data_IF_329313636231
#
_entry.id   IF_329313636231
#
_cell.length_a   1.000
_cell.length_b   1.000
_cell.length_c   1.000
_cell.angle_alpha   90.00
_cell.angle_beta   90.00
_cell.angle_gamma   90.00
#
_symmetry.space_group_name_H-M   'P 1'
#
loop_
_entity.id
_entity.type
_entity.pdbx_description
1 polymer ?
#
# COMPACT_ATOMS: atom_id res chain seq x y z
N UNK A 1 -25.35 -11.93 12.93
CA UNK A 1 -24.67 -11.08 13.96
C UNK A 1 -24.17 -10.02 13.51
N UNK A 2 -23.39 -8.73 13.65
CA UNK A 2 -22.85 -8.28 13.25
C UNK A 2 -21.10 -7.93 13.59
N UNK A 3 -20.08 -8.28 12.73
CA UNK A 3 -18.50 -8.57 13.30
C UNK A 3 -18.34 -9.37 13.94
N UNK A 4 -19.32 -10.58 14.10
CA UNK A 4 -18.96 -12.15 14.69
C UNK A 4 -17.98 -12.84 14.19
N UNK A 5 -16.83 -13.24 14.63
CA UNK A 5 -16.04 -13.85 13.45
C UNK A 5 -15.02 -13.19 12.55
N UNK A 6 -14.84 -12.17 12.61
CA UNK A 6 -14.50 -11.33 11.42
C UNK A 6 -13.13 -10.90 12.44
N UNK A 7 -12.13 -10.81 11.82
CA UNK A 7 -10.55 -10.01 11.92
C UNK A 7 -10.73 -8.98 11.10
N UNK A 8 -10.65 -7.89 12.52
CA UNK A 8 -10.61 -6.30 12.18
C UNK A 8 -9.22 -6.04 11.62
N UNK A 9 -8.98 -5.57 11.01
CA UNK A 9 -8.11 -4.25 10.34
C UNK A 9 -8.04 -2.96 10.96
N UNK A 10 -7.07 -2.33 11.31
CA UNK A 10 -6.39 -1.50 11.82
C UNK A 10 -6.72 0.22 11.18
N UNK A 11 -7.21 -0.21 9.41
CA UNK A 11 -8.07 0.16 8.63
C UNK A 11 -9.54 0.99 8.62
N UNK A 12 -9.99 -0.14 9.88
CA UNK A 12 -11.00 -0.27 9.78
C UNK A 12 -11.78 1.12 10.65
N UNK A 13 -12.38 1.66 10.49
CA UNK A 13 -13.18 3.13 10.82
C UNK A 13 -13.42 2.76 12.54
N UNK A 14 -13.99 3.45 13.28
CA UNK A 14 -14.64 3.33 14.58
C UNK A 14 -15.88 2.42 14.63
N UNK A 15 -16.04 1.40 15.56
CA UNK A 15 -16.88 0.39 15.68
C UNK A 15 -18.25 1.07 15.72
N UNK A 16 -18.65 2.15 15.85
CA UNK A 16 -19.84 3.43 15.88
C UNK A 16 -20.19 2.89 13.98
N UNK A 17 -19.24 3.61 13.58
CA UNK A 17 -19.42 3.91 12.08
C UNK A 17 -19.12 2.41 11.48
N UNK A 18 -19.13 1.51 11.84
CA UNK A 18 -19.17 0.61 11.31
C UNK A 18 -20.26 -0.40 11.15
N UNK A 19 -21.30 -0.37 12.46
CA UNK A 19 -22.19 -0.76 13.03
C UNK A 19 -23.50 0.24 12.50
N UNK A 20 -23.32 1.44 12.30
CA UNK A 20 -24.43 2.52 11.30
C UNK A 20 -24.19 2.14 10.04
N UNK A 21 -23.18 1.92 9.69
CA UNK A 21 -22.87 1.39 8.20
C UNK A 21 -23.51 -0.48 7.85
N UNK A 22 -23.42 -1.23 8.46
CA UNK A 22 -23.90 -2.32 8.65
C UNK A 22 -25.27 -2.56 8.39
N UNK A 23 -26.41 -1.47 9.05
CA UNK A 23 -27.45 -1.23 9.29
C UNK A 23 -27.99 -0.70 7.85
N UNK A 24 -27.60 0.09 7.77
CA UNK A 24 -27.90 1.14 6.54
C UNK A 24 -27.83 -0.08 5.20
N UNK A 25 -26.80 -0.90 5.34
CA UNK A 25 -26.87 -1.53 4.18
C UNK A 25 -28.12 -2.64 4.10
N UNK A 26 -28.31 -3.18 6.00
CA UNK A 26 -29.45 -4.39 5.34
C UNK A 26 -30.44 -3.36 5.13
N UNK A 27 -30.84 -2.15 5.22
CA UNK A 27 -31.97 -1.26 5.07
C UNK A 27 -31.99 -0.92 3.42
N UNK A 28 -31.37 -1.72 2.87
CA UNK A 28 -31.15 -1.59 1.41
C UNK A 28 -30.38 0.16 1.12
N UNK A 29 -30.41 0.94 2.22
CA UNK A 29 -30.11 2.18 1.60
C UNK A 29 -28.73 3.14 1.37
N UNK A 30 -27.76 1.61 1.69
CA UNK A 30 -26.52 1.67 1.04
C UNK A 30 -25.98 0.84 0.43
N UNK A 31 -26.69 0.98 -1.20
CA UNK A 31 -26.41 -0.36 -2.11
C UNK A 31 -24.78 -0.03 -2.60
N UNK A 32 -23.85 -0.16 -1.78
CA UNK A 32 -22.57 0.11 -2.09
C UNK A 32 -21.90 1.40 -2.12
N UNK A 33 -21.65 1.87 -1.71
CA UNK A 33 -20.58 3.08 -1.75
C UNK A 33 -19.82 3.27 -3.08
N UNK A 34 -20.32 2.64 -3.94
CA UNK A 34 -19.11 2.63 -5.51
C UNK A 34 -20.38 2.46 -6.11
N UNK A 35 -20.85 3.60 -6.81
CA UNK A 35 -21.62 3.24 -7.93
C UNK A 35 -20.74 2.66 -9.60
N UNK A 36 -20.97 1.47 -9.44
CA UNK A 36 -20.19 1.26 -10.46
C UNK A 36 -21.65 0.71 -11.94
N UNK A 37 -21.32 1.94 -12.79
CA UNK A 37 -22.06 1.27 -13.85
C UNK A 37 -21.54 1.35 -14.87
N UNK A 38 -21.75 0.45 -15.87
CA UNK A 38 -21.50 0.10 -17.17
C UNK A 38 -21.79 1.02 -18.12
N UNK A 39 -20.77 2.05 -18.92
CA UNK A 39 -21.47 2.89 -20.10
C UNK A 39 -21.77 2.47 -21.14
N UNK A 40 -23.19 2.31 -21.84
CA UNK A 40 -23.53 2.19 -23.45
C UNK A 40 -23.45 3.23 -23.73
N UNK A 41 -23.29 3.28 -25.37
CA UNK A 41 -24.00 4.37 -26.13
C UNK A 41 -24.55 4.15 -26.66
N UNK A 42 -25.65 4.77 -27.43
CA UNK A 42 -27.32 5.00 -28.40
C UNK A 42 -26.38 4.70 -29.54
N UNK A 43 -25.30 4.84 -30.07
CA UNK A 43 -24.75 4.05 -30.90
C UNK A 43 -24.24 2.85 -31.01
N UNK A 44 -24.29 2.09 -30.36
CA UNK A 44 -23.86 0.71 -29.88
C UNK A 44 -24.23 0.24 -28.80
N UNK A 45 -25.13 0.18 -28.18
CA UNK A 45 -25.80 -0.28 -27.03
C UNK A 45 -25.75 -1.84 -26.69
N UNK A 46 -25.13 -2.27 -26.84
CA UNK A 46 -24.85 -3.71 -27.08
C UNK A 46 -23.25 -3.45 -26.73
N UNK A 47 -22.59 -2.78 -26.81
CA UNK A 47 -21.10 -2.87 -26.62
C UNK A 47 -20.46 -2.16 -25.37
N UNK A 48 -20.04 -2.86 -24.56
CA UNK A 48 -19.31 -1.75 -23.15
C UNK A 48 -18.26 -0.69 -23.32
N UNK A 49 -18.91 0.60 -23.18
CA UNK A 49 -17.69 1.64 -23.77
C UNK A 49 -16.78 2.07 -22.59
N UNK A 50 -16.46 2.05 -21.41
CA UNK A 50 -16.09 2.09 -20.27
C UNK A 50 -16.90 1.59 -18.57
N UNK A 51 -16.67 2.23 -17.88
CA UNK A 51 -17.20 2.02 -16.74
C UNK A 51 -16.86 3.10 -15.61
N UNK A 52 -18.38 4.15 -15.00
CA UNK A 52 -18.22 5.07 -14.39
C UNK A 52 -17.91 4.40 -12.39
N UNK A 53 -16.62 4.91 -11.54
CA UNK A 53 -16.95 4.38 -10.67
C UNK A 53 -17.19 5.43 -10.12
N UNK A 54 -17.70 5.45 -9.03
CA UNK A 54 -17.62 6.73 -8.07
C UNK A 54 -18.16 6.53 -6.63
N UNK A 55 -17.40 7.53 -6.11
CA UNK A 55 -17.49 6.98 -4.37
C UNK A 55 -19.03 8.79 -4.25
N UNK A 56 -19.93 8.01 -3.40
CA UNK A 56 -21.12 9.02 -3.07
C UNK A 56 -20.98 9.22 -1.29
N UNK A 57 -20.72 9.90 -0.71
CA UNK A 57 -20.61 10.84 0.41
C UNK A 57 -22.10 11.31 0.56
N UNK A 58 -23.26 11.02 1.52
CA UNK A 58 -23.90 11.85 1.96
C UNK A 58 -23.84 12.54 3.12
N UNK A 59 -24.56 13.84 3.42
CA UNK A 59 -24.37 14.66 4.59
C UNK A 59 -25.56 15.22 4.81
N UNK A 60 -26.04 15.27 6.36
CA UNK A 60 -27.01 16.27 6.56
C UNK A 60 -26.50 17.74 6.64
N UNK A 61 -27.76 18.02 5.98
CA UNK A 61 -27.85 19.54 5.58
C UNK A 61 -26.93 20.14 6.70
N UNK A 62 -27.42 19.83 7.55
CA UNK A 62 -26.91 20.75 9.25
C UNK A 62 -25.78 21.15 9.36
N UNK A 63 -24.66 20.42 8.86
CA UNK A 63 -23.28 20.27 8.33
C UNK A 63 -22.82 21.55 8.10
N UNK A 64 -23.61 21.44 6.88
CA UNK A 64 -23.23 23.19 5.72
C UNK A 64 -22.83 22.30 4.25
N UNK A 65 -21.92 23.24 3.49
CA UNK A 65 -21.55 22.50 2.61
C UNK A 65 -20.48 21.55 2.36
N UNK A 66 -20.42 20.32 1.49
CA UNK A 66 -18.84 19.10 1.45
C UNK A 66 -17.94 20.79 1.73
N UNK A 67 -16.87 19.98 2.06
CA UNK A 67 -15.48 20.35 2.12
C UNK A 67 -15.27 20.83 0.76
N UNK A 68 -13.81 21.17 0.16
CA UNK A 68 -12.96 20.74 -0.89
C UNK A 68 -12.92 19.35 -1.53
N UNK A 69 -12.90 19.22 -2.60
CA UNK A 69 -12.96 18.06 -3.46
C UNK A 69 -11.45 17.76 -2.96
N UNK A 70 -11.36 16.30 -2.46
CA UNK A 70 -10.57 15.48 -2.13
C UNK A 70 -9.61 15.34 -3.45
N UNK A 71 -8.34 15.30 -3.78
CA UNK A 71 -7.37 15.00 -4.83
C UNK A 71 -6.94 13.49 -4.70
N UNK A 72 -7.38 13.07 -5.83
CA UNK A 72 -7.82 11.94 -5.84
C UNK A 72 -6.28 10.62 -6.95
N UNK A 73 -5.71 12.50 -7.47
CA UNK A 73 -4.55 12.19 -7.60
C UNK A 73 -3.56 11.12 -7.60
N UNK A 74 -3.12 9.54 -8.19
CA UNK A 74 -2.17 8.55 -7.94
C UNK A 74 -1.23 9.11 -7.19
N UNK A 75 -1.02 8.72 -5.50
CA UNK A 75 0.25 9.11 -5.09
C UNK A 75 1.71 8.78 -6.01
N UNK A 76 2.14 10.14 -5.83
CA UNK A 76 3.56 9.83 -6.87
C UNK A 76 4.78 9.08 -6.13
N UNK A 77 5.46 7.92 -6.20
CA UNK A 77 6.49 6.96 -5.36
C UNK A 77 7.09 8.09 -4.88
N UNK A 78 7.73 7.97 -3.52
CA UNK A 78 8.58 8.70 -2.96
C UNK A 78 10.02 7.86 -3.51
N UNK A 79 10.94 8.58 -3.70
CA UNK A 79 12.50 7.88 -3.73
C UNK A 79 12.79 7.86 -2.43
N UNK A 80 13.37 6.30 -2.40
CA UNK A 80 13.93 6.55 -0.60
C UNK A 80 15.00 5.42 -1.11
N UNK A 81 16.10 5.18 0.16
CA UNK A 81 17.58 5.15 -0.14
C UNK A 81 17.64 4.55 1.09
N UNK A 82 18.01 3.21 0.85
CA UNK A 82 18.17 1.94 1.85
C UNK A 82 19.92 1.93 2.20
N UNK A 83 20.52 2.57 3.69
CA UNK A 83 21.56 2.07 3.67
C UNK A 83 21.59 1.28 5.04
N UNK A 84 23.22 0.68 4.30
CA UNK A 84 23.34 -0.67 5.35
C UNK A 84 24.63 -0.06 6.10
N UNK A 85 24.86 -0.24 7.24
CA UNK A 85 26.41 -0.15 7.33
C UNK A 85 26.78 -1.03 8.72
N UNK A 86 27.73 -1.54 8.64
CA UNK A 86 28.38 -2.74 8.91
C UNK A 86 29.65 -2.72 9.71
N UNK A 87 29.42 -1.98 11.29
CA UNK A 87 30.30 -1.37 12.14
C UNK A 87 30.93 -2.27 12.80
N UNK A 88 31.21 -3.34 13.16
CA UNK A 88 32.16 -4.66 13.28
C UNK A 88 31.67 -6.11 12.95
N UNK A 89 32.64 -7.07 12.36
CA UNK A 89 32.69 -8.23 12.31
C UNK A 89 33.44 -9.19 13.55
N UNK A 90 32.64 -9.80 13.86
CA UNK A 90 33.14 -11.36 14.74
C UNK A 90 33.22 -12.67 14.41
N UNK A 91 34.17 -13.38 14.74
CA UNK A 91 34.56 -14.79 14.57
C UNK A 91 35.05 -14.95 13.18
N UNK A 92 35.47 -13.86 12.54
CA UNK A 92 36.05 -14.26 10.93
C UNK A 92 37.05 -15.07 11.30
N UNK A 93 36.96 -15.76 9.85
CA UNK A 93 37.87 -16.95 9.84
C UNK A 93 38.70 -15.88 8.91
N UNK A 94 40.23 -16.11 9.43
CA UNK A 94 41.57 -15.86 8.90
C UNK A 94 42.44 -16.89 8.31
N UNK A 95 42.00 -16.77 6.60
CA UNK A 95 42.63 -17.57 6.11
C UNK A 95 43.54 -16.98 4.99
N UNK A 96 44.59 -15.92 5.39
CA UNK A 96 45.17 -15.44 4.74
C UNK A 96 46.39 -14.99 5.45
N UNK A 97 48.15 -14.30 4.92
CA UNK A 97 48.81 -14.14 6.08
C UNK A 97 49.31 -12.52 4.87
N UNK A 98 49.54 -11.42 5.90
CA UNK A 98 49.41 -9.98 5.61
C UNK A 98 51.19 -10.38 5.49
N UNK A 99 52.39 -9.34 4.77
CA UNK A 99 53.01 -8.95 4.53
C UNK A 99 54.25 -9.05 5.48
N UNK A 100 53.64 -8.89 6.90
CA UNK A 100 54.40 -8.68 7.96
C UNK A 100 53.93 -9.99 8.90
N UNK A 101 53.72 -11.32 8.23
CA UNK A 101 52.94 -12.50 8.82
C UNK A 101 51.77 -12.59 9.58
N UNK A 102 51.46 -11.27 10.00
CA UNK A 102 49.77 -11.25 10.35
C UNK A 102 48.39 -12.17 10.09
N UNK A 103 47.57 -13.17 10.61
CA UNK A 103 46.61 -13.48 10.24
C UNK A 103 45.48 -12.26 9.71
N UNK A 104 45.04 -12.71 8.11
CA UNK A 104 43.87 -11.62 7.99
C UNK A 104 42.71 -12.32 6.87
N UNK A 105 42.16 -11.83 6.75
CA UNK A 105 41.28 -11.85 5.55
C UNK A 105 40.53 -10.61 4.69
N UNK A 106 39.95 -11.21 3.61
CA UNK A 106 39.40 -9.92 3.07
C UNK A 106 37.60 -9.91 3.26
N UNK A 107 36.95 -8.77 3.55
CA UNK A 107 36.09 -9.11 3.83
C UNK A 107 34.76 -8.13 2.74
N UNK A 108 34.05 -8.74 1.89
CA UNK A 108 33.41 -8.18 0.67
C UNK A 108 32.10 -8.16 1.17
N UNK A 109 30.98 -7.18 1.01
CA UNK A 109 29.58 -7.06 1.00
C UNK A 109 28.68 -6.53 -0.26
N UNK A 110 28.08 -7.39 -0.59
CA UNK A 110 27.50 -6.96 -1.61
C UNK A 110 25.97 -7.30 -1.13
N UNK A 111 25.17 -6.13 -1.30
CA UNK A 111 23.32 -6.23 -1.49
C UNK A 111 22.89 -6.50 -2.89
N UNK A 112 21.26 -6.86 -2.85
CA UNK A 112 20.43 -7.10 -3.70
C UNK A 112 19.34 -6.85 -2.89
N UNK A 113 17.96 -6.52 -3.72
CA UNK A 113 16.73 -6.54 -3.27
C UNK A 113 15.85 -7.29 -4.76
N UNK A 114 14.90 -8.24 -3.98
CA UNK A 114 14.65 -9.04 -5.01
C UNK A 114 13.12 -7.61 -5.63
N UNK A 115 13.57 -8.30 -7.50
CA UNK A 115 12.79 -7.29 -8.10
C UNK A 115 13.53 -6.50 -8.97
N UNK A 116 14.81 -6.34 -8.28
CA UNK A 116 15.67 -5.04 -8.08
C UNK A 116 17.04 -5.68 -8.26
N UNK A 117 17.20 -6.71 -9.00
CA UNK A 117 18.74 -7.27 -9.04
C UNK A 117 19.87 -6.80 -9.63
N UNK A 118 19.26 -5.98 -11.16
CA UNK A 118 20.33 -5.58 -12.13
C UNK A 118 20.89 -4.25 -10.84
N UNK A 119 20.43 -3.55 -9.82
CA UNK A 119 20.95 -2.68 -8.76
C UNK A 119 21.77 -3.18 -7.92
N UNK A 120 22.31 -4.65 -8.53
CA UNK A 120 23.03 -4.88 -7.02
C UNK A 120 24.30 -4.29 -6.69
N UNK A 121 24.36 -3.71 -5.41
CA UNK A 121 25.75 -2.79 -4.79
C UNK A 121 26.93 -3.95 -4.15
N UNK A 122 28.10 -3.59 -3.96
CA UNK A 122 28.89 -3.84 -3.73
C UNK A 122 30.40 -3.40 -3.08
N UNK A 123 30.92 -3.47 -2.08
CA UNK A 123 31.79 -3.13 -1.62
C UNK A 123 33.16 -2.85 -2.74
N UNK A 124 34.02 -2.28 -2.37
CA UNK A 124 35.37 -2.93 -3.53
C UNK A 124 36.09 -4.30 -2.73
#
# INVERSE_FOLDING_TARGET
EFEVNKILHEHLGPGEERLALHILRTQGLVPEHVETRTLYSTFQPNIPQGRLQMWVDVFPKSLGPPGPPFNITPRKAKKYELRVIIWNTKDVILDEKSITGEEMSDIYVKGWMPGHEEYKQKTD
#
